data_IF_842459267115
#
_entry.id   IF_842459267115
#
_cell.length_a   1.000
_cell.length_b   1.000
_cell.length_c   1.000
_cell.angle_alpha   90.00
_cell.angle_beta   90.00
_cell.angle_gamma   90.00
#
_symmetry.space_group_name_H-M   'P 1'
#
loop_
_entity.id
_entity.type
_entity.pdbx_description
1 polymer ?
#
# COMPACT_ATOMS: atom_id res chain seq x y z
N UNK A 1 -13.55 -0.98 -18.16
CA UNK A 1 -12.58 -1.98 -17.41
C UNK A 1 -10.98 -1.37 -17.25
N UNK A 2 -10.17 -1.34 -16.86
CA UNK A 2 -8.98 -1.02 -17.28
C UNK A 2 -8.12 -2.27 -17.87
N UNK A 3 -7.10 -2.37 -18.62
CA UNK A 3 -6.51 -3.12 -19.56
C UNK A 3 -5.55 -3.67 -18.13
N UNK A 4 -5.74 -4.99 -17.91
CA UNK A 4 -4.52 -5.68 -17.25
C UNK A 4 -3.26 -5.34 -16.99
N UNK A 5 -2.21 -4.98 -15.63
CA UNK A 5 -1.41 -4.68 -16.07
C UNK A 5 -0.41 -5.47 -16.82
N UNK A 6 -0.53 -7.13 -16.63
CA UNK A 6 0.38 -7.78 -17.34
C UNK A 6 0.08 -8.12 -18.55
N UNK A 7 -0.73 -7.09 -19.59
CA UNK A 7 -0.85 -6.93 -21.02
C UNK A 7 -0.42 -5.55 -21.66
N UNK A 8 0.32 -4.73 -20.40
CA UNK A 8 0.65 -3.43 -20.94
C UNK A 8 2.04 -3.55 -21.07
N UNK A 9 2.68 -3.05 -21.88
CA UNK A 9 4.14 -2.92 -22.37
C UNK A 9 4.99 -2.85 -21.52
N UNK A 10 4.37 -1.42 -20.68
CA UNK A 10 5.32 -1.43 -19.45
C UNK A 10 4.79 -0.61 -18.26
N UNK A 11 5.04 -1.47 -17.25
CA UNK A 11 4.56 -1.05 -15.67
C UNK A 11 5.93 -0.67 -14.78
N UNK A 12 5.19 0.57 -14.05
CA UNK A 12 6.47 0.97 -13.08
C UNK A 12 5.61 1.13 -11.36
N UNK A 13 6.42 1.24 -10.49
CA UNK A 13 6.17 1.11 -9.18
C UNK A 13 7.18 2.52 -8.63
N UNK A 14 6.66 3.01 -7.84
CA UNK A 14 7.64 3.99 -7.07
C UNK A 14 8.03 3.45 -5.73
N UNK A 15 8.92 3.01 -5.40
CA UNK A 15 10.03 2.06 -4.27
C UNK A 15 10.36 3.26 -3.15
N UNK A 16 10.19 3.73 -2.05
CA UNK A 16 10.38 4.97 -1.43
C UNK A 16 11.83 3.77 -0.82
N UNK A 17 12.90 4.01 -0.57
CA UNK A 17 13.70 3.90 -0.23
C UNK A 17 14.75 4.75 1.02
N UNK A 18 15.70 4.05 1.80
CA UNK A 18 15.32 2.80 2.51
C UNK A 18 13.82 2.12 2.31
N UNK A 19 13.64 0.88 1.78
CA UNK A 19 12.20 0.18 1.83
C UNK A 19 12.23 -1.18 2.43
N UNK A 20 11.27 -1.95 2.45
CA UNK A 20 11.39 -3.43 2.67
C UNK A 20 11.19 -4.06 1.27
N UNK A 21 12.61 -4.63 1.74
CA UNK A 21 13.30 -5.52 0.55
C UNK A 21 12.11 -7.17 -0.24
N UNK A 22 10.96 -6.95 0.66
CA UNK A 22 10.16 -8.42 0.00
C UNK A 22 9.55 -7.14 -1.14
N UNK A 23 9.31 -6.11 -1.33
CA UNK A 23 8.30 -5.13 -2.00
C UNK A 23 9.17 -5.41 -3.08
N UNK A 24 10.13 -4.86 -2.86
CA UNK A 24 10.90 -4.60 -4.16
C UNK A 24 11.35 -6.01 -5.18
N UNK A 25 11.06 -7.41 -4.34
CA UNK A 25 11.38 -8.31 -5.05
C UNK A 25 9.91 -9.49 -5.57
N UNK A 26 8.83 -8.83 -4.63
CA UNK A 26 7.43 -9.08 -4.95
C UNK A 26 6.89 -8.15 -6.85
N UNK A 27 7.96 -6.65 -6.93
CA UNK A 27 8.30 -5.88 -7.79
C UNK A 27 9.33 -6.62 -9.23
N UNK A 28 9.76 -7.25 -8.94
CA UNK A 28 11.24 -7.26 -9.68
C UNK A 28 10.34 -9.15 -10.32
N UNK A 29 9.96 -9.88 -9.35
CA UNK A 29 8.71 -10.83 -10.06
C UNK A 29 8.47 -10.67 -10.61
N UNK A 30 7.36 -9.59 -10.97
CA UNK A 30 6.35 -9.71 -12.32
C UNK A 30 6.96 -8.73 -13.15
N UNK A 31 8.20 -8.17 -12.97
CA UNK A 31 8.68 -7.72 -13.88
C UNK A 31 8.40 -5.97 -14.33
N UNK A 32 8.10 -5.75 -13.12
CA UNK A 32 7.47 -3.79 -13.12
C UNK A 32 8.60 -3.19 -12.19
N UNK A 33 9.04 -2.20 -13.33
CA UNK A 33 10.04 -1.35 -13.56
C UNK A 33 10.23 -0.57 -11.91
N UNK A 34 10.93 -0.47 -11.24
CA UNK A 34 11.15 0.72 -10.06
C UNK A 34 11.84 1.61 -9.76
N UNK A 35 10.98 2.32 -9.57
CA UNK A 35 11.48 3.70 -9.52
C UNK A 35 12.37 4.08 -7.84
N UNK A 36 12.96 4.42 -7.78
CA UNK A 36 13.50 5.16 -6.31
C UNK A 36 12.86 6.26 -5.98
N UNK A 37 12.34 5.90 -4.52
CA UNK A 37 11.87 7.56 -4.72
C UNK A 37 12.50 7.97 -2.99
N UNK A 38 13.03 8.81 -2.66
CA UNK A 38 14.20 8.91 -1.49
C UNK A 38 12.99 8.91 -0.38
N UNK A 39 13.36 8.61 0.70
CA UNK A 39 12.86 8.61 2.10
C UNK A 39 12.92 9.72 3.26
N UNK A 40 12.14 10.54 3.46
CA UNK A 40 12.08 11.72 4.39
C UNK A 40 11.79 11.55 5.66
N UNK A 41 12.05 12.30 6.83
CA UNK A 41 12.00 11.92 8.01
C UNK A 41 10.18 11.30 8.09
N UNK A 42 9.52 12.29 7.38
CA UNK A 42 7.82 12.39 7.31
C UNK A 42 7.20 10.95 6.66
N UNK A 43 8.11 10.59 5.90
CA UNK A 43 7.55 9.61 5.19
C UNK A 43 8.47 9.68 3.29
N UNK A 44 7.90 8.90 2.12
CA UNK A 44 8.55 9.59 0.87
C UNK A 44 8.30 10.91 0.26
N UNK A 45 9.16 11.34 -0.24
CA UNK A 45 9.52 12.56 -1.01
C UNK A 45 8.38 12.70 -1.82
N UNK A 46 7.34 13.43 -0.93
CA UNK A 46 5.99 13.36 -1.93
C UNK A 46 5.77 14.94 -3.29
N UNK A 47 6.67 15.65 -2.94
CA UNK A 47 7.44 16.49 -4.53
C UNK A 47 7.44 15.69 -5.31
N UNK A 48 8.56 14.58 -5.26
CA UNK A 48 8.90 13.58 -6.30
C UNK A 48 8.03 12.74 -6.91
N UNK A 49 7.09 12.51 -5.39
CA UNK A 49 6.35 11.24 -5.75
C UNK A 49 4.69 11.74 -6.80
N UNK A 50 4.43 13.45 -6.00
CA UNK A 50 3.37 13.78 -6.79
C UNK A 50 3.77 14.51 -8.38
N UNK A 51 5.21 14.63 -8.51
CA UNK A 51 5.79 15.06 -10.18
C UNK A 51 5.67 14.23 -11.21
N UNK A 52 5.96 12.58 -10.72
CA UNK A 52 5.96 11.55 -11.22
C UNK A 52 4.88 11.07 -11.85
N UNK A 53 3.80 10.83 -10.50
CA UNK A 53 2.57 10.08 -10.98
C UNK A 53 1.56 10.99 -11.68
N UNK A 54 1.68 12.10 -11.86
CA UNK A 54 1.17 13.33 -12.23
C UNK A 54 1.75 13.22 -14.20
N UNK A 55 2.90 12.82 -14.20
CA UNK A 55 3.46 12.95 -15.76
C UNK A 55 3.19 11.64 -16.48
N UNK A 56 3.20 10.73 -15.58
CA UNK A 56 3.69 9.05 -16.37
C UNK A 56 2.63 8.20 -15.96
N UNK A 57 1.91 7.99 -17.07
CA UNK A 57 0.63 7.08 -16.76
C UNK A 57 0.98 5.81 -16.74
N UNK A 58 2.57 4.82 -16.73
CA UNK A 58 2.93 4.19 -16.73
C UNK A 58 3.34 3.27 -15.40
N UNK A 59 3.25 4.83 -14.54
CA UNK A 59 3.22 4.14 -12.79
C UNK A 59 1.86 3.94 -11.98
N UNK A 60 2.20 2.73 -11.89
CA UNK A 60 0.87 1.87 -11.28
C UNK A 60 0.58 2.01 -10.29
N UNK A 61 1.69 2.28 -9.17
CA UNK A 61 1.52 2.12 -7.97
C UNK A 61 2.97 2.50 -7.18
N UNK A 62 2.70 2.67 -6.03
CA UNK A 62 3.30 2.76 -4.46
C UNK A 62 3.15 2.06 -3.55
N UNK A 63 5.16 1.88 -2.86
CA UNK A 63 4.74 0.96 -1.61
C UNK A 63 4.84 2.13 -0.33
N UNK A 64 3.63 1.72 0.61
CA UNK A 64 3.72 2.46 1.70
C UNK A 64 4.13 1.45 3.18
N UNK A 65 5.04 1.87 3.67
CA UNK A 65 4.94 1.12 5.34
C UNK A 65 4.87 2.30 6.40
N UNK A 66 3.53 2.43 6.47
CA UNK A 66 3.19 3.92 6.89
C UNK A 66 3.72 4.26 8.92
N UNK A 67 3.85 3.10 9.13
CA UNK A 67 3.97 3.42 10.82
C UNK A 67 5.23 2.58 11.11
N UNK A 68 6.17 3.21 11.79
CA UNK A 68 7.57 1.95 11.66
C UNK A 68 7.97 1.45 10.47
N UNK A 69 8.16 2.44 9.06
CA UNK A 69 8.79 1.98 8.15
C UNK A 69 10.51 1.14 8.11
N UNK A 70 10.07 -0.03 7.76
CA UNK A 70 11.40 -1.11 7.62
C UNK A 70 12.26 -0.68 6.68
N UNK A 71 13.35 -0.03 6.44
CA UNK A 71 14.22 -0.61 8.18
C UNK A 71 14.15 0.64 8.40
N UNK A 72 13.98 2.03 8.79
CA UNK A 72 14.03 3.59 8.75
C UNK A 72 13.82 3.86 10.34
N UNK A 73 12.53 3.21 10.68
CA UNK A 73 11.42 3.11 11.79
C UNK A 73 10.58 4.26 11.56
N UNK A 74 10.58 4.94 10.20
CA UNK A 74 9.69 6.31 9.84
C UNK A 74 8.30 6.09 10.34
N UNK A 75 7.58 6.75 10.45
CA UNK A 75 5.81 7.67 10.44
C UNK A 75 6.11 8.37 9.44
N UNK A 76 4.95 8.27 8.97
CA UNK A 76 4.31 9.24 8.01
C UNK A 76 3.74 10.01 8.47
N UNK A 77 3.70 11.39 8.15
CA UNK A 77 3.26 12.73 9.02
C UNK A 77 1.73 12.39 8.55
N UNK A 78 1.17 13.28 9.54
CA UNK A 78 -0.70 13.43 8.64
C UNK A 78 -0.85 14.16 7.30
N UNK A 79 0.26 14.73 6.46
CA UNK A 79 0.73 15.71 5.88
C UNK A 79 0.60 14.49 4.82
N UNK A 80 1.76 13.97 4.91
CA UNK A 80 2.19 13.12 3.85
C UNK A 80 1.28 12.13 3.31
N UNK A 81 0.40 11.62 4.42
CA UNK A 81 -1.13 10.55 4.46
C UNK A 81 -2.24 11.60 2.79
N UNK A 82 -2.01 12.68 3.64
CA UNK A 82 -3.36 13.42 3.02
C UNK A 82 -2.41 13.82 1.37
N UNK A 83 -1.57 14.50 1.22
CA UNK A 83 -1.21 14.41 0.06
C UNK A 83 -1.09 13.13 -0.83
N UNK A 84 -1.02 11.86 -0.18
CA UNK A 84 -1.17 10.63 -0.78
C UNK A 84 -2.36 10.11 -1.42
N UNK A 85 -3.45 11.00 -0.70
CA UNK A 85 -4.68 10.70 -0.81
C UNK A 85 -5.37 11.61 -1.89
N UNK A 86 -4.93 12.30 -2.09
CA UNK A 86 -5.08 13.54 -2.97
C UNK A 86 -4.44 13.57 -4.17
N UNK A 87 -3.86 13.14 -4.01
CA UNK A 87 -2.72 12.62 -5.51
C UNK A 87 -3.42 12.82 -6.71
N UNK A 88 -3.60 13.42 -7.89
CA UNK A 88 -3.87 13.88 -9.21
C UNK A 88 -2.83 12.58 -10.42
N UNK A 89 -3.28 11.61 -10.23
CA UNK A 89 -2.39 10.19 -11.05
C UNK A 89 -3.03 10.40 -12.45
N UNK A 90 -1.68 10.32 -13.34
CA UNK A 90 -1.84 10.27 -14.92
C UNK A 90 -2.78 9.10 -15.45
N UNK A 91 -2.28 7.91 -14.17
CA UNK A 91 -2.88 6.62 -14.55
C UNK A 91 -4.26 6.49 -13.36
N UNK A 92 -5.37 6.47 -14.51
CA UNK A 92 -6.26 6.33 -13.80
C UNK A 92 -6.76 4.93 -12.61
N UNK A 93 -5.67 4.24 -12.98
CA UNK A 93 -5.66 2.77 -12.28
C UNK A 93 -4.21 2.60 -11.64
N UNK A 94 -3.89 3.78 -10.92
CA UNK A 94 -2.84 3.46 -9.84
C UNK A 94 -3.38 3.17 -8.54
N UNK A 95 -2.28 2.34 -7.81
CA UNK A 95 -2.47 1.79 -6.41
C UNK A 95 -1.50 2.29 -5.96
N UNK A 96 -2.62 2.22 -4.39
CA UNK A 96 -1.40 2.42 -3.18
C UNK A 96 -1.65 1.23 -2.17
N UNK A 97 -0.28 0.61 -2.59
CA UNK A 97 0.06 -0.75 -1.84
C UNK A 97 0.36 -0.31 0.00
N UNK A 98 -0.78 -0.13 0.71
CA UNK A 98 -0.68 0.76 2.01
C UNK A 98 -0.19 -0.69 3.26
N UNK A 99 1.16 -1.05 3.62
CA UNK A 99 1.58 -2.38 4.24
C UNK A 99 1.59 -1.83 6.16
N UNK A 100 0.43 -1.95 6.45
CA UNK A 100 0.07 -1.45 7.60
C UNK A 100 0.33 -2.48 8.75
N UNK A 101 1.52 -2.87 8.65
CA UNK A 101 1.95 -4.28 9.43
C UNK A 101 2.58 -3.38 10.94
N UNK A 102 2.12 -2.48 11.32
CA UNK A 102 2.63 -1.87 12.72
C UNK A 102 1.28 -1.21 13.27
N UNK A 103 -0.25 -1.19 12.53
CA UNK A 103 -0.49 -0.16 12.80
C UNK A 103 -1.44 0.26 14.50
N UNK A 104 -1.21 -1.49 15.24
CA UNK A 104 -1.44 -1.46 16.69
C UNK A 104 -0.24 -1.17 17.74
N UNK A 105 1.21 -1.29 17.15
CA UNK A 105 2.02 -0.45 17.75
C UNK A 105 2.52 0.20 18.07
N UNK A 106 2.71 0.48 19.62
CA UNK A 106 3.27 1.68 20.51
C UNK A 106 4.59 1.29 21.41
N UNK A 107 5.81 1.77 20.97
CA UNK A 107 7.22 1.92 21.37
C UNK A 107 6.98 2.61 22.51
N UNK A 108 6.46 3.77 22.41
CA UNK A 108 6.79 4.69 23.33
C UNK A 108 5.91 5.88 23.01
N UNK A 109 5.25 5.90 24.27
CA UNK A 109 4.42 6.83 24.53
C UNK A 109 2.67 5.99 24.54
N UNK A 110 1.65 7.12 24.66
CA UNK A 110 0.43 6.15 24.40
C UNK A 110 -0.40 6.15 22.92
N UNK A 111 -0.96 5.14 22.63
CA UNK A 111 -1.54 5.15 21.30
C UNK A 111 -1.69 6.56 20.76
N UNK A 112 -1.83 6.41 19.75
CA UNK A 112 -2.27 7.46 18.64
C UNK A 112 -2.73 7.31 17.38
N UNK A 113 -3.70 7.64 17.15
CA UNK A 113 -4.86 7.12 15.76
C UNK A 113 -4.07 7.40 14.84
N UNK A 114 -3.60 6.76 13.71
CA UNK A 114 -3.29 6.96 12.67
C UNK A 114 -4.13 7.41 11.61
N UNK A 115 -4.20 7.83 10.56
CA UNK A 115 -5.08 8.86 9.58
C UNK A 115 -5.47 7.22 8.90
N UNK A 116 -6.50 7.65 8.76
CA UNK A 116 -7.46 6.48 7.94
C UNK A 116 -6.89 7.15 6.45
N UNK A 117 -6.08 6.17 5.39
CA UNK A 117 -6.16 6.24 4.43
C UNK A 117 -7.08 6.00 2.62
N UNK A 118 -7.92 5.24 3.98
CA UNK A 118 -9.44 4.41 3.30
C UNK A 118 -10.22 6.02 2.56
N UNK A 119 -10.58 6.41 4.22
CA UNK A 119 -11.65 7.35 4.19
C UNK A 119 -10.94 9.09 3.22
N UNK A 120 -9.39 9.10 3.93
CA UNK A 120 -8.96 10.38 2.88
C UNK A 120 -9.05 10.12 1.14
N UNK A 121 -8.50 9.24 0.98
CA UNK A 121 -8.90 8.85 -0.28
C UNK A 121 -10.65 9.25 -0.74
N UNK A 122 -11.51 8.38 -0.05
CA UNK A 122 -12.84 8.61 -0.42
C UNK A 122 -13.16 10.34 -0.54
N UNK A 123 -12.86 11.03 0.39
CA UNK A 123 -13.03 12.17 0.53
C UNK A 123 -12.39 12.59 -0.79
N UNK A 124 -11.52 12.61 -1.17
CA UNK A 124 -10.63 13.11 -2.36
C UNK A 124 -10.92 12.88 -3.29
N UNK A 125 -12.12 11.99 -3.36
CA UNK A 125 -12.83 11.70 -4.98
C UNK A 125 -12.03 10.12 -5.27
N UNK A 126 -11.31 9.67 -4.65
CA UNK A 126 -10.03 8.42 -5.08
C UNK A 126 -10.43 7.07 -4.21
N UNK A 127 -11.87 6.91 -4.40
CA UNK A 127 -11.99 5.56 -3.47
C UNK A 127 -11.18 4.51 -3.75
N UNK A 128 -10.48 4.38 -4.78
CA UNK A 128 -10.57 2.84 -5.19
C UNK A 128 -8.83 3.14 -5.04
N UNK A 129 -7.93 3.87 -4.72
CA UNK A 129 -6.72 4.27 -4.76
C UNK A 129 -6.17 3.29 -3.90
N UNK A 130 -6.60 2.74 -3.19
CA UNK A 130 -5.73 1.66 -1.51
C UNK A 130 -5.75 0.97 -1.37
N UNK A 131 -5.22 -0.37 -1.62
CA UNK A 131 -4.93 -1.59 -1.09
C UNK A 131 -4.39 -1.90 0.25
N UNK A 132 -5.13 -1.76 1.49
CA UNK A 132 -4.64 -2.16 2.57
C UNK A 132 -4.38 -3.14 3.49
N UNK A 133 -3.12 -3.74 3.65
CA UNK A 133 -2.90 -4.75 4.40
C UNK A 133 -2.16 -4.56 5.60
N UNK A 134 -2.87 -5.89 6.68
CA UNK A 134 -2.67 -5.77 8.36
C UNK A 134 -2.55 -8.04 8.64
N UNK A 135 -1.37 -7.72 9.28
CA UNK A 135 -1.80 -8.77 9.82
C UNK A 135 -1.62 -9.26 11.22
N UNK A 136 -1.62 -10.36 11.78
CA UNK A 136 -1.37 -10.39 13.61
C UNK A 136 -0.04 -10.84 13.55
N UNK A 137 0.84 -10.78 12.43
CA UNK A 137 2.24 -11.81 12.30
C UNK A 137 2.93 -11.56 13.38
N UNK A 138 2.92 -9.68 13.55
CA UNK A 138 4.04 -8.87 14.52
C UNK A 138 3.08 -8.81 16.02
N UNK A 139 2.04 -9.46 16.02
CA UNK A 139 1.15 -9.31 17.53
C UNK A 139 1.07 -10.71 18.24
N UNK A 140 1.19 -11.83 17.17
CA UNK A 140 1.13 -13.00 17.81
C UNK A 140 2.33 -13.52 17.14
N UNK A 141 2.28 -14.92 17.41
CA UNK A 141 3.60 -16.14 17.14
C UNK A 141 3.95 -16.13 15.46
N UNK A 142 4.62 -16.46 15.34
CA UNK A 142 4.93 -16.34 13.83
C UNK A 142 4.46 -17.72 13.37
N UNK A 143 3.58 -17.47 12.51
CA UNK A 143 2.76 -19.02 11.55
C UNK A 143 1.52 -18.94 12.46
N UNK A 144 1.29 -18.68 13.37
CA UNK A 144 -0.09 -18.68 14.03
C UNK A 144 -0.92 -17.59 13.47
N UNK A 145 -0.59 -16.56 13.10
CA UNK A 145 -1.20 -14.95 12.59
C UNK A 145 -2.15 -15.48 11.27
N UNK A 146 -2.95 -14.69 11.29
CA UNK A 146 -3.65 -14.42 9.98
C UNK A 146 -3.39 -12.76 9.95
N UNK A 147 -4.05 -12.65 7.95
CA UNK A 147 -3.71 -11.40 7.50
C UNK A 147 -5.34 -10.68 7.07
N UNK A 148 -5.24 -9.36 6.74
CA UNK A 148 -6.67 -8.57 6.42
C UNK A 148 -5.95 -7.62 5.29
N UNK A 149 -7.18 -8.17 4.55
CA UNK A 149 -6.70 -6.56 3.55
C UNK A 149 -8.37 -5.84 3.36
N UNK A 150 -8.49 -4.72 3.41
CA UNK A 150 -9.18 -3.35 3.58
C UNK A 150 -8.71 -2.87 2.20
N UNK A 151 -10.16 -2.31 1.65
CA UNK A 151 -10.47 -1.30 0.62
C UNK A 151 -11.59 -0.94 0.37
N UNK A 152 -11.29 -0.05 -1.01
CA UNK A 152 -13.22 0.30 -1.21
C UNK A 152 -14.01 -0.93 -1.93
N UNK A 153 -15.13 -0.62 -1.46
CA UNK A 153 -16.23 -1.79 -1.63
C UNK A 153 -16.35 -2.08 -3.43
N UNK A 154 -15.73 -1.49 -3.94
CA UNK A 154 -15.84 -2.14 -5.70
C UNK A 154 -14.76 -3.14 -6.05
N UNK A 155 -13.73 -2.23 -4.77
CA UNK A 155 -12.49 -3.08 -5.32
C UNK A 155 -11.94 -4.68 -4.20
N UNK A 156 -12.87 -4.39 -3.41
CA UNK A 156 -13.28 -5.92 -2.62
C UNK A 156 -14.37 -7.06 -3.46
N UNK A 157 -15.40 -6.15 -4.08
CA UNK A 157 -15.91 -7.06 -5.13
C UNK A 157 -15.65 -7.36 -5.83
N UNK A 158 -14.69 -6.70 -6.72
CA UNK A 158 -13.70 -7.03 -7.65
C UNK A 158 -12.94 -8.26 -7.14
N UNK A 159 -12.16 -8.14 -6.15
CA UNK A 159 -10.84 -9.18 -5.82
C UNK A 159 -11.62 -10.39 -5.11
N UNK A 160 -12.70 -9.99 -4.16
CA UNK A 160 -13.75 -11.45 -3.93
C UNK A 160 -14.22 -12.34 -5.11
N UNK A 161 -14.19 -12.22 -5.88
CA UNK A 161 -14.55 -12.82 -7.64
C UNK A 161 -13.13 -14.00 -7.78
N UNK A 162 -12.00 -12.85 -7.86
CA UNK A 162 -10.75 -13.97 -7.76
C UNK A 162 -10.44 -15.01 -6.72
N UNK A 163 -10.76 -14.10 -5.53
CA UNK A 163 -10.29 -15.35 -4.27
C UNK A 163 -11.13 -16.33 -5.07
N UNK A 164 -12.34 -16.43 -4.40
CA UNK A 164 -13.36 -17.44 -4.88
C UNK A 164 -13.06 -18.34 -5.94
N UNK A 165 -12.34 -17.98 -6.66
CA UNK A 165 -11.74 -19.35 -7.74
C UNK A 165 -9.96 -19.51 -7.26
N UNK A 166 -9.67 -18.62 -6.53
CA UNK A 166 -8.18 -19.47 -6.10
C UNK A 166 -8.49 -20.16 -4.39
N UNK A 167 -9.12 -20.18 -4.00
CA UNK A 167 -9.17 -20.33 -2.45
C UNK A 167 -10.80 -20.67 -2.14
N UNK A 168 -10.87 -22.29 -1.66
CA UNK A 168 -12.55 -22.41 -1.52
C UNK A 168 -12.85 -21.79 0.60
N UNK A 169 -11.55 -21.65 0.97
CA UNK A 169 -11.78 -20.95 2.76
C UNK A 169 -10.57 -20.28 2.71
N UNK A 170 -10.18 -19.21 3.84
CA UNK A 170 -9.19 -19.01 4.40
C UNK A 170 -8.85 -19.83 5.82
N UNK A 171 -7.62 -19.69 6.50
CA UNK A 171 -7.10 -20.65 7.69
C UNK A 171 -8.26 -19.84 8.69
N UNK A 172 -9.28 -20.61 9.24
CA UNK A 172 -10.35 -20.97 10.15
C UNK A 172 -9.53 -20.82 11.90
N UNK A 173 -8.40 -21.88 11.63
CA UNK A 173 -7.75 -22.03 13.38
C UNK A 173 -7.18 -21.66 12.98
N UNK A 174 -6.57 -20.45 12.31
CA UNK A 174 -5.50 -19.38 13.18
C UNK A 174 -6.82 -17.81 12.99
N UNK A 175 -8.00 -18.25 13.32
CA UNK A 175 -9.35 -17.26 13.43
C UNK A 175 -9.71 -17.15 14.81
N UNK A 176 -9.88 -18.67 15.16
CA UNK A 176 -10.20 -18.38 16.74
C UNK A 176 -9.26 -18.52 17.86
#
# INVERSE_FOLDING_TARGET
>A
GSTPWAKLDKVKFLCPVPGYDRHFKITEYFGIEMINVPMTEDGPDMDIVEELVANDESIKGIWCVPKYSNPTGNTYSDETVRRLAKMECAAPDFRIMWDNAYCVHEFIGEFKPFPDIISLCAEAGNPDMVYEFASTSKITFAGGGFSVMAASEANIAYLSKLWGVQTISYDKVNQL
#
